data_IF_001022610845
#
_entry.id   IF_001022610845
#
_cell.length_a   1.000
_cell.length_b   1.000
_cell.length_c   1.000
_cell.angle_alpha   90.00
_cell.angle_beta   90.00
_cell.angle_gamma   90.00
#
_symmetry.space_group_name_H-M   'P 1'
#
loop_
_entity.id
_entity.type
_entity.pdbx_description
1 polymer ?
#
# COMPACT_ATOMS: atom_id res chain seq x y z
N UNK A 1 28.48 -8.07 18.60
CA UNK A 1 27.35 -7.10 19.24
C UNK A 1 26.19 -7.89 19.76
N UNK A 2 25.60 -8.47 20.92
CA UNK A 2 24.21 -9.45 21.34
C UNK A 2 22.86 -8.55 20.95
N UNK A 3 22.28 -8.76 19.60
CA UNK A 3 20.69 -8.72 19.82
C UNK A 3 20.05 -9.75 20.99
N UNK A 4 19.64 -8.94 21.80
CA UNK A 4 18.93 -9.43 22.94
C UNK A 4 18.04 -10.13 22.36
N UNK A 5 17.16 -11.34 22.19
CA UNK A 5 15.46 -11.19 21.25
C UNK A 5 14.72 -11.51 22.81
N UNK A 6 14.14 -10.43 23.16
CA UNK A 6 13.09 -10.07 23.72
C UNK A 6 12.09 -10.19 23.26
N UNK A 7 11.25 -11.35 23.38
CA UNK A 7 9.53 -11.78 22.99
C UNK A 7 8.72 -10.93 24.37
N UNK A 8 8.55 -9.88 24.44
CA UNK A 8 7.23 -9.92 25.22
C UNK A 8 6.01 -8.83 24.80
N UNK A 9 4.75 -9.45 24.38
CA UNK A 9 3.40 -9.17 24.83
C UNK A 9 3.04 -8.20 23.73
N UNK A 10 2.44 -8.84 22.56
CA UNK A 10 1.89 -7.43 21.74
C UNK A 10 2.17 -7.74 20.30
N UNK A 11 2.04 -8.88 19.58
CA UNK A 11 2.46 -9.03 18.35
C UNK A 11 1.52 -8.29 17.80
N UNK A 12 2.61 -7.77 16.88
CA UNK A 12 2.37 -6.27 16.39
C UNK A 12 1.89 -7.16 14.82
N UNK A 13 0.37 -7.30 14.82
CA UNK A 13 -0.05 -8.04 13.62
C UNK A 13 0.44 -7.27 12.67
N UNK A 14 0.18 -6.37 12.13
CA UNK A 14 0.24 -5.04 11.00
C UNK A 14 1.06 -4.32 11.11
N UNK A 15 2.56 -4.25 10.25
CA UNK A 15 3.78 -3.24 10.24
C UNK A 15 2.85 -1.86 9.06
N UNK A 16 2.92 -1.01 9.63
CA UNK A 16 2.45 0.44 8.76
C UNK A 16 3.87 1.02 8.42
N UNK A 17 4.06 1.10 6.86
CA UNK A 17 5.27 1.88 6.21
C UNK A 17 4.85 3.06 5.21
N UNK A 18 4.94 4.09 5.58
CA UNK A 18 4.49 5.27 4.70
C UNK A 18 5.75 5.26 3.53
N UNK A 19 5.04 5.33 2.49
CA UNK A 19 6.53 5.82 1.49
C UNK A 19 6.57 7.29 1.15
N UNK A 20 8.04 7.21 0.92
CA UNK A 20 8.69 9.07 1.07
C UNK A 20 7.92 9.34 -0.47
N UNK A 21 7.60 10.68 -0.74
CA UNK A 21 7.25 11.68 -1.51
C UNK A 21 8.37 11.17 -3.03
N UNK A 22 9.15 10.75 -2.85
CA UNK A 22 10.37 10.56 -3.78
C UNK A 22 9.87 8.94 -4.37
N UNK A 23 9.75 8.11 -3.27
CA UNK A 23 9.34 6.74 -3.57
C UNK A 23 7.59 6.56 -4.58
N UNK A 24 6.56 7.63 -3.65
CA UNK A 24 5.62 7.51 -4.44
C UNK A 24 5.73 8.15 -6.00
N UNK A 25 6.45 8.65 -6.05
CA UNK A 25 6.72 9.76 -7.41
C UNK A 25 7.49 8.53 -8.54
N UNK A 26 8.82 8.04 -7.66
CA UNK A 26 8.97 6.89 -8.73
C UNK A 26 8.21 5.40 -8.93
N UNK A 27 7.66 5.34 -8.56
CA UNK A 27 6.14 4.20 -8.43
C UNK A 27 5.34 4.68 -9.39
N UNK A 28 4.92 6.01 -9.10
CA UNK A 28 3.82 6.07 -10.28
C UNK A 28 4.35 6.80 -11.84
N UNK A 29 5.69 7.00 -11.51
CA UNK A 29 6.77 7.02 -12.83
C UNK A 29 6.85 5.47 -13.63
N UNK A 30 6.69 4.95 -12.63
CA UNK A 30 6.90 3.16 -13.02
C UNK A 30 5.77 2.43 -13.39
N UNK A 31 4.70 3.15 -13.12
CA UNK A 31 3.54 1.94 -13.52
C UNK A 31 2.39 3.45 -13.62
N UNK A 32 2.19 3.85 -15.28
CA UNK A 32 1.07 4.49 -15.93
C UNK A 32 -0.23 4.03 -15.21
N UNK A 33 -0.40 2.93 -14.97
CA UNK A 33 -1.53 2.32 -14.68
C UNK A 33 -2.37 3.13 -13.29
N UNK A 34 -1.21 2.76 -12.60
CA UNK A 34 -1.55 3.18 -11.01
C UNK A 34 -0.88 4.81 -11.05
N UNK A 35 -0.23 5.46 -11.69
CA UNK A 35 -0.25 6.86 -12.18
C UNK A 35 -1.57 7.72 -12.41
N UNK A 36 -2.73 6.74 -12.69
CA UNK A 36 -3.98 6.97 -13.77
C UNK A 36 -4.45 7.06 -12.45
N UNK A 37 -4.53 5.72 -11.82
CA UNK A 37 -5.53 5.76 -10.58
C UNK A 37 -5.15 6.58 -9.76
N UNK A 38 -4.15 7.11 -9.25
CA UNK A 38 -3.64 8.09 -8.20
C UNK A 38 -4.26 9.75 -8.78
N UNK A 39 -4.10 10.25 -9.92
CA UNK A 39 -4.59 11.50 -10.35
C UNK A 39 -6.38 11.27 -10.55
N UNK A 40 -7.07 10.26 -10.64
CA UNK A 40 -8.64 9.57 -10.47
C UNK A 40 -8.82 9.99 -9.14
N UNK A 41 -8.15 9.91 -8.20
CA UNK A 41 -8.52 9.80 -6.90
C UNK A 41 -8.25 11.00 -6.27
N UNK A 42 -7.46 11.12 -6.94
CA UNK A 42 -7.30 13.00 -6.26
C UNK A 42 -8.39 14.22 -6.97
N UNK A 43 -8.56 13.95 -8.11
CA UNK A 43 -9.41 14.77 -8.89
C UNK A 43 -11.28 14.33 -8.37
N UNK A 44 -11.38 13.08 -7.67
CA UNK A 44 -12.29 12.90 -7.11
C UNK A 44 -12.61 14.05 -6.27
N UNK A 45 -11.82 15.03 -5.52
CA UNK A 45 -11.86 15.87 -4.51
C UNK A 45 -12.57 15.96 -3.58
N UNK A 46 -13.12 14.63 -2.88
CA UNK A 46 -14.49 14.08 -2.09
C UNK A 46 -14.15 12.76 -2.06
N UNK A 47 -14.59 12.49 -0.61
CA UNK A 47 -14.72 10.78 -0.43
C UNK A 47 -15.80 10.08 -1.35
N UNK A 48 -15.44 9.57 -2.37
CA UNK A 48 -16.26 8.84 -3.26
C UNK A 48 -16.99 7.58 -2.25
N UNK A 49 -18.07 6.89 -3.00
CA UNK A 49 -19.04 5.92 -2.77
C UNK A 49 -18.29 4.51 -3.30
N UNK A 50 -18.76 3.71 -2.41
CA UNK A 50 -17.52 2.28 -2.92
C UNK A 50 -18.33 1.86 -4.45
N UNK A 51 -18.87 1.96 -4.54
CA UNK A 51 -19.71 1.58 -5.86
C UNK A 51 -19.00 2.49 -6.96
N UNK A 52 -18.41 3.35 -6.44
CA UNK A 52 -17.91 4.22 -7.83
C UNK A 52 -16.27 3.79 -7.63
N UNK A 53 -16.08 3.47 -6.28
CA UNK A 53 -14.24 3.15 -6.57
C UNK A 53 -14.64 1.91 -7.12
N UNK A 54 -15.29 1.13 -6.78
CA UNK A 54 -15.84 -0.75 -7.70
C UNK A 54 -15.60 -0.76 -8.67
N UNK A 55 -16.33 0.18 -9.41
CA UNK A 55 -16.34 0.21 -10.52
C UNK A 55 -15.62 0.38 -11.14
N UNK A 56 -14.62 1.77 -10.72
CA UNK A 56 -12.92 1.90 -11.08
C UNK A 56 -12.15 1.27 -10.94
N UNK A 57 -11.87 0.26 -10.07
CA UNK A 57 -11.09 -0.98 -9.73
C UNK A 57 -11.47 -2.11 -10.43
N UNK A 58 -12.42 -2.17 -11.01
CA UNK A 58 -12.42 -3.17 -12.28
C UNK A 58 -12.07 -3.34 -13.03
N UNK A 59 -11.65 -2.02 -13.88
CA UNK A 59 -11.60 -1.61 -15.18
C UNK A 59 -10.05 -1.69 -15.01
N UNK A 60 -9.09 -1.55 -13.71
CA UNK A 60 -7.80 -1.56 -13.98
C UNK A 60 -7.17 -3.20 -13.36
N UNK A 61 -6.11 -3.17 -14.67
CA UNK A 61 -5.08 -4.25 -14.79
C UNK A 61 -3.98 -4.03 -14.10
N UNK A 62 -3.78 -4.03 -12.95
CA UNK A 62 -2.55 -3.92 -12.65
C UNK A 62 -1.60 -5.37 -11.94
N UNK A 63 -0.74 -5.28 -12.91
CA UNK A 63 0.40 -6.65 -12.70
C UNK A 63 1.07 -6.49 -11.61
N UNK A 64 1.76 -7.29 -10.51
CA UNK A 64 2.08 -7.66 -9.39
C UNK A 64 3.92 -6.75 -9.57
N UNK A 65 4.22 -7.56 -10.36
CA UNK A 65 5.74 -7.58 -11.04
C UNK A 65 5.65 -5.62 -11.41
N UNK A 66 5.06 -4.76 -11.78
CA UNK A 66 5.05 -3.15 -11.62
C UNK A 66 5.17 -2.78 -10.06
N UNK A 67 5.19 -3.62 -9.05
CA UNK A 67 4.69 -3.03 -8.07
C UNK A 67 6.00 -3.27 -7.30
N UNK A 68 6.56 -4.84 -7.33
CA UNK A 68 7.90 -5.45 -6.81
C UNK A 68 8.53 -4.65 -6.28
N UNK A 69 9.13 -3.19 -6.63
CA UNK A 69 10.15 -2.49 -6.25
C UNK A 69 10.10 -1.82 -4.62
N UNK A 70 8.95 -1.84 -4.57
CA UNK A 70 8.12 -0.82 -3.95
C UNK A 70 7.12 -1.77 -2.57
N UNK A 71 7.14 -2.93 -2.65
CA UNK A 71 7.08 -3.94 -2.04
C UNK A 71 7.42 -4.05 -0.67
N UNK A 72 7.27 -3.38 0.55
CA UNK A 72 8.01 -3.55 1.71
C UNK A 72 7.39 -4.74 2.68
N UNK A 73 7.85 -5.93 3.05
CA UNK A 73 7.41 -6.93 3.86
C UNK A 73 8.06 -6.91 5.58
N UNK A 74 7.19 -7.42 6.08
CA UNK A 74 7.27 -7.57 7.70
C UNK A 74 7.61 -8.99 7.60
N UNK A 75 8.11 -9.41 8.96
CA UNK A 75 8.97 -10.85 9.67
C UNK A 75 7.58 -10.67 10.23
N UNK A 76 6.89 -9.95 10.97
CA UNK A 76 5.81 -10.34 12.09
C UNK A 76 4.59 -9.59 11.27
N UNK A 77 3.40 -10.57 11.20
CA UNK A 77 2.61 -9.72 10.33
C UNK A 77 2.36 -9.13 8.84
N UNK A 78 1.61 -9.12 8.53
CA UNK A 78 1.60 -8.50 7.27
C UNK A 78 1.72 -6.94 7.00
N UNK A 79 2.47 -6.19 6.21
CA UNK A 79 2.96 -4.79 5.79
C UNK A 79 1.70 -3.95 4.98
N UNK A 80 1.60 -2.83 5.73
CA UNK A 80 1.06 -1.74 4.56
C UNK A 80 1.98 -0.59 4.30
N UNK A 81 2.16 -0.92 3.16
CA UNK A 81 2.65 -0.10 2.43
C UNK A 81 1.91 1.35 2.04
N UNK A 82 1.59 1.91 2.67
CA UNK A 82 1.03 3.44 2.27
C UNK A 82 1.64 3.97 1.40
N UNK A 83 0.81 4.28 0.08
CA UNK A 83 1.82 4.69 -1.13
C UNK A 83 0.96 6.53 -0.96
N UNK A 84 -0.19 6.80 -0.62
CA UNK A 84 -0.64 8.04 -0.29
C UNK A 84 -1.88 8.13 0.48
N UNK A 85 -1.83 9.23 1.10
CA UNK A 85 -2.90 9.59 2.00
C UNK A 85 -3.41 10.82 2.09
N UNK A 86 -4.49 10.94 1.72
CA UNK A 86 -5.79 12.38 1.77
C UNK A 86 -6.31 12.39 2.93
N UNK A 87 -7.14 13.66 2.96
CA UNK A 87 -8.54 13.66 4.49
C UNK A 87 -9.49 12.47 3.53
N UNK A 88 -9.79 12.03 1.70
CA UNK A 88 -10.64 11.59 1.38
C UNK A 88 -10.33 9.74 0.96
N UNK A 89 -9.26 9.82 1.06
CA UNK A 89 -8.64 8.21 0.96
C UNK A 89 -7.24 8.00 0.88
N UNK A 90 -7.07 6.75 1.44
CA UNK A 90 -5.71 6.14 1.71
C UNK A 90 -5.70 5.29 0.56
N UNK A 91 -4.60 5.37 -0.03
CA UNK A 91 -3.76 3.98 -0.63
C UNK A 91 -3.08 3.27 -0.33
N UNK A 92 -2.89 2.45 -0.23
CA UNK A 92 -2.39 1.10 0.25
C UNK A 92 -1.86 -0.55 -0.29
N UNK A 93 -0.79 -0.51 -0.18
CA UNK A 93 -0.08 -2.10 -1.19
C UNK A 93 -0.27 -2.71 0.49
N UNK A 94 -0.63 -3.45 0.37
CA UNK A 94 -1.11 -4.69 1.57
C UNK A 94 -0.41 -5.86 0.91
N UNK A 95 0.89 -6.36 1.98
CA UNK A 95 1.77 -7.37 1.65
C UNK A 95 1.80 -8.36 2.44
N UNK A 96 1.65 -9.93 2.64
CA UNK A 96 2.14 -10.87 3.07
C UNK A 96 2.77 -11.77 2.87
N UNK A 97 3.72 -12.20 3.68
CA UNK A 97 4.26 -13.59 3.63
C UNK A 97 3.44 -14.61 3.93
N UNK A 98 3.83 -15.85 2.71
CA UNK A 98 2.82 -17.02 3.31
C UNK A 98 2.51 -17.97 4.78
N UNK A 99 1.85 -17.53 5.17
CA UNK A 99 1.25 -18.08 6.70
C UNK A 99 0.84 -17.05 7.63
N UNK A 100 1.10 -15.96 7.16
CA UNK A 100 0.61 -15.06 7.67
C UNK A 100 -1.09 -14.35 7.69
N UNK A 101 -1.74 -13.94 8.83
CA UNK A 101 -3.15 -13.65 8.89
C UNK A 101 -3.54 -12.89 9.38
N UNK A 102 -4.54 -11.79 8.79
CA UNK A 102 -4.92 -10.50 9.03
C UNK A 102 -5.68 -10.74 11.01
#
# INVERSE_FOLDING_TARGET
MFVVHLRLIGETMVNQVELSKNQTLELMSSSPILSDLIHWLDDLGQRATLEVIEKKLLEIDIQAEDLEKFLGYSEDGYQRNVIKKTEHFELVLICWKPGQKT
#
